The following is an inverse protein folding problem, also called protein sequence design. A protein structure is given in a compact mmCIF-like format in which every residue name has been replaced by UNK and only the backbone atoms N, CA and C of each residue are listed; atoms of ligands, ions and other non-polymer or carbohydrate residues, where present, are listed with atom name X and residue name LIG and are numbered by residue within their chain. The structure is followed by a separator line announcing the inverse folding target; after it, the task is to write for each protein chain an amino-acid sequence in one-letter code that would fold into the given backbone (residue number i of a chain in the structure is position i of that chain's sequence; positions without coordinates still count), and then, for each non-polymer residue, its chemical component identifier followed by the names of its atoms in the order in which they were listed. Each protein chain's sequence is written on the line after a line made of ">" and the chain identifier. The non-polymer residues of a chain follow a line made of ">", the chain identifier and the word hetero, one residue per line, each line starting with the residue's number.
data_IF_224994714562
#
_entry.id   IF_224994714562
#
_cell.length_a   1.000
_cell.length_b   1.000
_cell.length_c   1.000
_cell.angle_alpha   90.00
_cell.angle_beta   90.00
_cell.angle_gamma   90.00
#
_symmetry.space_group_name_H-M   'P 1'
#
loop_
_entity.id
_entity.type
_entity.pdbx_description
1 polymer ?
#
# COMPACT_ATOMS: atom_id res chain seq x y z
N UNK A 1 -26.48 -4.96 19.99
CA UNK A 1 -25.97 -5.14 18.77
C UNK A 1 -24.92 -4.51 19.04
N UNK A 2 -23.26 -4.84 18.68
CA UNK A 2 -22.54 -3.90 18.67
C UNK A 2 -22.27 -2.98 17.19
N UNK A 3 -21.71 -1.72 18.47
CA UNK A 3 -21.99 -0.72 16.89
C UNK A 3 -20.24 -0.82 16.47
N UNK A 4 -20.43 -0.80 14.88
CA UNK A 4 -18.81 -0.90 14.17
C UNK A 4 -17.78 -0.29 15.17
N UNK A 5 -16.79 -0.93 15.30
CA UNK A 5 -15.66 -0.17 15.75
C UNK A 5 -14.84 0.62 14.63
N UNK A 6 -15.16 2.15 14.92
CA UNK A 6 -14.86 3.05 14.14
C UNK A 6 -12.89 2.71 13.68
N UNK A 7 -12.76 2.43 13.07
CA UNK A 7 -11.00 2.24 12.80
C UNK A 7 -10.82 3.83 12.63
N UNK A 8 -9.27 4.16 13.28
CA UNK A 8 -8.85 5.17 14.03
C UNK A 8 -8.26 5.89 12.19
N UNK A 9 -8.98 7.30 11.83
CA UNK A 9 -7.98 7.60 10.69
C UNK A 9 -6.75 7.82 10.66
N UNK A 10 -6.46 7.18 9.62
CA UNK A 10 -4.57 7.45 9.42
C UNK A 10 -4.48 8.56 8.74
N UNK A 11 -4.26 9.52 9.37
CA UNK A 11 -3.54 10.61 8.00
C UNK A 11 -1.93 10.38 7.63
N UNK A 12 -1.88 9.84 6.20
CA UNK A 12 -0.83 9.15 5.73
C UNK A 12 -0.03 10.25 4.80
N UNK A 13 0.83 11.08 5.05
CA UNK A 13 1.40 11.60 3.53
C UNK A 13 2.68 11.14 2.95
N UNK A 14 2.95 11.01 1.72
CA UNK A 14 3.91 10.29 1.29
C UNK A 14 5.41 10.52 1.83
N UNK A 15 5.65 12.35 2.72
CA UNK A 15 6.33 12.93 2.82
C UNK A 15 7.00 12.71 3.93
N UNK A 16 5.76 11.81 4.66
CA UNK A 16 6.17 11.40 6.06
C UNK A 16 7.07 9.77 5.95
N UNK A 17 7.09 9.52 5.11
CA UNK A 17 7.11 7.92 4.77
C UNK A 17 8.86 8.05 4.46
N UNK A 18 9.89 7.19 5.61
CA UNK A 18 11.08 7.33 5.50
C UNK A 18 11.80 6.18 4.52
N UNK A 19 10.79 4.99 5.02
CA UNK A 19 11.28 3.70 4.22
C UNK A 19 9.95 2.98 4.02
N UNK A 20 10.18 2.06 2.83
CA UNK A 20 8.91 1.19 2.12
C UNK A 20 9.89 0.09 2.51
N UNK A 21 9.49 -0.91 3.06
CA UNK A 21 9.79 -2.30 2.89
C UNK A 21 8.82 -3.72 2.53
N UNK A 22 9.07 -4.42 1.25
CA UNK A 22 7.80 -5.79 0.88
C UNK A 22 8.74 -6.88 1.22
N UNK A 23 7.71 -7.86 1.98
CA UNK A 23 7.66 -9.12 1.84
C UNK A 23 6.90 -9.75 1.85
N UNK A 24 7.35 -10.83 1.03
CA UNK A 24 6.41 -11.71 0.48
C UNK A 24 6.79 -13.34 1.53
N UNK A 25 5.55 -13.83 2.05
CA UNK A 25 6.12 -15.07 3.03
C UNK A 25 5.90 -16.48 1.62
N UNK A 26 6.54 -17.44 2.19
CA UNK A 26 6.47 -18.81 0.99
C UNK A 26 4.98 -18.89 0.64
N UNK A 27 3.98 -18.69 1.56
CA UNK A 27 2.71 -19.10 1.27
C UNK A 27 1.91 -17.74 0.02
N UNK A 28 2.48 -16.93 0.28
CA UNK A 28 2.42 -15.56 -1.28
C UNK A 28 1.58 -14.76 0.03
N UNK A 29 1.02 -14.43 1.25
CA UNK A 29 0.67 -13.27 2.35
C UNK A 29 2.09 -12.66 1.89
N UNK A 30 1.74 -11.21 1.58
CA UNK A 30 2.82 -10.18 1.28
C UNK A 30 2.36 -8.91 2.33
N UNK A 31 3.40 -8.45 3.27
CA UNK A 31 3.32 -7.21 3.74
C UNK A 31 4.64 -6.28 3.19
N UNK A 32 3.96 -5.38 3.26
CA UNK A 32 4.03 -3.82 2.86
C UNK A 32 4.23 -3.00 4.55
N UNK A 33 5.63 -2.97 4.60
CA UNK A 33 5.57 -1.78 6.32
C UNK A 33 6.25 -0.46 5.51
N UNK A 34 5.77 0.33 6.24
CA UNK A 34 5.89 1.66 5.77
C UNK A 34 6.66 1.98 6.89
N UNK A 35 8.34 2.41 7.75
CA UNK A 35 8.43 3.38 8.31
C UNK A 35 8.19 4.75 8.25
N UNK A 36 7.44 5.33 9.19
CA UNK A 36 7.17 7.11 8.98
C UNK A 36 8.93 7.83 9.99
N UNK A 37 8.78 8.70 9.36
CA UNK A 37 9.73 9.90 9.65
C UNK A 37 9.38 10.09 11.76
N UNK A 38 8.96 9.93 11.84
CA UNK A 38 7.77 9.56 13.14
C UNK A 38 8.60 8.60 14.03
N UNK A 39 8.98 7.24 13.49
CA UNK A 39 9.55 6.16 13.85
C UNK A 39 8.48 5.23 14.14
N UNK A 40 6.89 5.78 13.78
CA UNK A 40 6.00 4.58 13.59
C UNK A 40 6.14 3.94 12.67
N UNK A 41 5.71 2.39 12.84
CA UNK A 41 5.94 1.61 11.76
C UNK A 41 4.43 0.99 11.65
N UNK A 42 3.89 1.16 10.33
CA UNK A 42 2.80 0.81 9.47
C UNK A 42 2.65 -0.40 8.83
N UNK A 43 1.83 -1.45 8.71
CA UNK A 43 2.04 -2.65 8.11
C UNK A 43 0.76 -3.06 7.49
N UNK A 44 0.82 -2.48 6.45
CA UNK A 44 -0.44 -3.53 5.33
C UNK A 44 -0.14 -5.04 5.01
N UNK A 45 -0.83 -5.91 5.20
CA UNK A 45 -0.85 -7.56 5.07
C UNK A 45 -2.13 -7.75 4.06
N UNK A 46 -1.69 -8.53 2.88
CA UNK A 46 -2.54 -8.92 2.07
C UNK A 46 -2.44 -10.46 2.01
N UNK A 47 -3.58 -10.92 1.64
CA UNK A 47 -3.75 -12.53 1.36
C UNK A 47 -3.31 -12.51 -0.33
N UNK A 48 -2.60 -13.50 -0.66
CA UNK A 48 -2.10 -13.68 -1.74
C UNK A 48 -3.16 -13.27 -3.23
N UNK A 49 -4.72 -13.22 -2.97
CA UNK A 49 -5.54 -12.96 -4.11
C UNK A 49 -5.43 -11.22 -3.93
N UNK A 50 -5.52 -10.71 -2.84
CA UNK A 50 -6.17 -9.29 -2.41
C UNK A 50 -4.89 -8.47 -2.98
N UNK A 51 -4.07 -9.35 -2.87
CA UNK A 51 -2.37 -8.56 -3.04
C UNK A 51 -2.52 -8.74 -4.87
N UNK A 52 -2.75 -9.48 -5.69
CA UNK A 52 -2.42 -9.67 -6.93
C UNK A 52 -3.94 -8.57 -7.37
N UNK A 53 -4.86 -8.22 -6.73
CA UNK A 53 -5.66 -7.05 -7.24
C UNK A 53 -5.04 -5.80 -7.10
N UNK A 54 -4.36 -5.50 -5.86
CA UNK A 54 -3.31 -4.27 -5.77
C UNK A 54 -2.54 -4.25 -7.14
N UNK A 55 -2.10 -5.26 -7.45
CA UNK A 55 -0.94 -5.00 -8.83
C UNK A 55 -1.68 -4.92 -9.97
N UNK A 56 -2.84 -5.33 -9.75
CA UNK A 56 -3.53 -5.17 -11.14
C UNK A 56 -3.97 -3.26 -11.23
N UNK A 57 -4.45 -2.84 -10.32
CA UNK A 57 -4.80 -1.95 -10.15
C UNK A 57 -3.66 -1.01 -10.17
N UNK A 58 -2.71 -1.09 -9.92
CA UNK A 58 -1.29 -0.21 -10.20
C UNK A 58 -1.17 -0.21 -11.51
N UNK A 59 -0.83 -1.41 -12.49
CA UNK A 59 -0.35 -1.48 -13.58
C UNK A 59 -1.44 -0.93 -14.36
N UNK A 60 -2.67 -0.80 -14.51
CA UNK A 60 -3.72 0.01 -14.58
C UNK A 60 -3.74 1.74 -14.58
N UNK A 61 -3.29 1.70 -13.25
CA UNK A 61 -2.65 3.15 -13.14
C UNK A 61 -1.91 3.92 -13.94
N UNK A 62 -0.30 2.85 -13.64
CA UNK A 62 0.70 3.41 -14.20
C UNK A 62 0.49 3.47 -15.68
N UNK A 63 -0.33 2.65 -16.88
CA UNK A 63 -0.46 2.61 -17.88
C UNK A 63 -1.71 3.90 -18.34
N UNK A 64 -2.56 4.38 -17.68
CA UNK A 64 -2.87 5.43 -17.61
C UNK A 64 -2.28 6.87 -17.58
N UNK A 65 -1.11 6.91 -16.56
CA UNK A 65 -0.07 7.44 -16.45
C UNK A 65 0.91 7.52 -17.59
N UNK A 66 0.73 6.94 -17.75
CA UNK A 66 1.98 6.88 -19.72
C UNK A 66 1.47 7.57 -20.63
N UNK A 67 -0.18 7.18 -20.93
CA UNK A 67 -0.94 7.91 -21.51
C UNK A 67 -0.68 9.28 -21.39
N UNK A 68 -0.63 9.68 -20.05
CA UNK A 68 -0.94 11.44 -19.68
C UNK A 68 0.29 12.44 -19.71
N UNK A 69 1.57 11.36 -19.88
CA UNK A 69 2.76 11.56 -20.37
C UNK A 69 3.04 12.14 -21.86
N UNK A 70 2.91 12.75 -22.47
CA UNK A 70 3.72 12.84 -23.58
C UNK A 70 5.21 12.63 -23.54
N UNK A 71 5.56 11.91 -24.57
CA UNK A 71 7.06 12.39 -25.02
C UNK A 71 7.72 14.27 -24.38
N UNK A 72 8.44 14.09 -23.65
CA UNK A 72 9.10 15.69 -23.81
C UNK A 72 10.70 15.16 -24.26
#
# INVERSE_FOLDING_TARGET
>A
MAEPTELAEIDLDVADVKRIALTTDPQGETMICFEMASGQVMNLVFSPETFTKLEALMAKANEAKAQVSPIQ
#
